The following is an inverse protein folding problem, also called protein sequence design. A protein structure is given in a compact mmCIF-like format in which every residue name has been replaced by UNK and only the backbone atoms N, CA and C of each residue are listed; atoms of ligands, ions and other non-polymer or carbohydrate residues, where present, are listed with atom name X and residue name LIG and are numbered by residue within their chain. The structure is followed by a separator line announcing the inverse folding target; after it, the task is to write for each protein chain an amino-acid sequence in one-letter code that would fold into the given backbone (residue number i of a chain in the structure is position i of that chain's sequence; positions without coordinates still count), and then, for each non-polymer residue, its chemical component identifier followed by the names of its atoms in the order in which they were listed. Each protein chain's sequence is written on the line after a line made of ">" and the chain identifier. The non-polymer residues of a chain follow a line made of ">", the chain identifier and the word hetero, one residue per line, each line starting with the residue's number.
data_IF_019349005326
#
_entry.id   IF_019349005326
#
_cell.length_a   1.000
_cell.length_b   1.000
_cell.length_c   1.000
_cell.angle_alpha   90.00
_cell.angle_beta   90.00
_cell.angle_gamma   90.00
#
_symmetry.space_group_name_H-M   'P 1'
#
loop_
_entity.id
_entity.type
_entity.pdbx_description
1 polymer ?
#
# COMPACT_ATOMS: atom_id res chain seq x y z
N UNK A 1 37.14 -12.34 39.84
CA UNK A 1 36.24 -11.19 40.08
C UNK A 1 35.25 -11.18 38.82
N UNK A 2 34.30 -11.97 38.98
CA UNK A 2 32.71 -11.67 38.21
C UNK A 2 31.80 -10.63 37.88
N UNK A 3 31.55 -10.07 36.99
CA UNK A 3 30.71 -8.85 37.01
C UNK A 3 30.16 -9.29 35.59
N UNK A 4 28.61 -9.82 35.90
CA UNK A 4 27.23 -10.07 34.88
C UNK A 4 26.83 -8.97 34.77
N UNK A 5 26.51 -8.48 33.43
CA UNK A 5 26.23 -7.41 32.67
C UNK A 5 24.74 -7.11 32.40
N UNK A 6 23.38 -7.55 33.61
CA UNK A 6 22.44 -7.90 33.62
C UNK A 6 21.35 -6.85 33.65
N UNK A 7 21.28 -6.15 32.84
CA UNK A 7 20.08 -5.22 32.96
C UNK A 7 18.60 -4.82 31.96
N UNK A 8 17.98 -5.88 32.45
CA UNK A 8 16.73 -5.38 32.47
C UNK A 8 16.20 -4.18 32.63
N UNK A 9 15.32 -3.95 31.55
CA UNK A 9 14.65 -2.71 31.86
C UNK A 9 13.82 -2.80 32.80
N UNK A 10 13.61 -1.50 33.59
CA UNK A 10 12.52 -1.63 34.58
C UNK A 10 10.83 -1.61 34.23
N UNK A 11 9.62 -2.84 34.63
CA UNK A 11 8.82 -3.19 33.86
C UNK A 11 8.11 -1.87 34.40
N UNK A 12 7.65 -0.94 33.55
CA UNK A 12 6.71 -0.16 33.92
C UNK A 12 7.42 1.73 33.47
N UNK A 13 7.92 1.73 32.26
CA UNK A 13 8.04 2.85 31.79
C UNK A 13 6.64 3.21 31.09
N UNK A 14 6.01 4.56 30.50
CA UNK A 14 5.29 4.41 29.88
C UNK A 14 5.70 4.44 28.36
N UNK A 15 4.76 4.36 27.99
CA UNK A 15 4.56 3.78 26.26
C UNK A 15 4.76 5.51 25.71
N UNK A 16 4.65 5.31 24.53
CA UNK A 16 4.75 7.16 24.16
C UNK A 16 3.46 7.97 23.92
N UNK A 17 2.44 7.40 24.62
CA UNK A 17 1.91 7.97 25.18
C UNK A 17 1.42 8.15 26.43
N UNK A 18 1.49 9.42 26.58
CA UNK A 18 1.76 10.04 28.13
C UNK A 18 0.50 9.49 28.99
N UNK A 19 0.45 9.69 30.27
CA UNK A 19 -0.24 8.77 31.21
C UNK A 19 -1.71 8.93 31.39
N UNK A 20 -2.04 10.20 29.97
CA UNK A 20 -3.96 9.99 30.19
C UNK A 20 -4.16 9.18 28.85
N UNK A 21 -3.15 8.66 28.07
CA UNK A 21 -3.99 7.93 26.73
C UNK A 21 -4.39 6.47 27.05
N UNK A 22 -3.56 5.90 27.88
CA UNK A 22 -4.43 4.44 28.83
C UNK A 22 -5.37 4.47 29.76
N UNK A 23 -5.89 5.46 29.67
CA UNK A 23 -7.49 5.76 30.32
C UNK A 23 -8.71 5.90 29.43
N UNK A 24 -7.89 6.08 28.25
CA UNK A 24 -9.27 6.01 27.12
C UNK A 24 -9.74 4.68 26.68
N UNK A 25 -11.18 4.79 26.93
CA UNK A 25 -12.03 3.68 26.75
C UNK A 25 -11.78 3.16 25.24
N UNK A 26 -11.42 2.18 24.52
CA UNK A 26 -11.37 1.64 23.20
C UNK A 26 -13.15 2.19 22.52
N UNK A 27 -13.12 2.60 21.72
CA UNK A 27 -14.36 2.73 20.66
C UNK A 27 -14.31 2.02 19.51
N UNK A 28 -13.10 1.69 18.93
CA UNK A 28 -13.54 0.83 17.48
C UNK A 28 -12.68 -0.76 17.54
N UNK A 29 -13.25 -1.66 16.88
CA UNK A 29 -12.98 -2.81 16.81
C UNK A 29 -12.67 -3.45 15.64
N UNK A 30 -11.35 -4.16 15.19
CA UNK A 30 -11.01 -4.84 14.33
C UNK A 30 -11.73 -6.70 14.49
N UNK A 31 -12.81 -6.81 13.91
CA UNK A 31 -12.70 -8.59 14.03
C UNK A 31 -12.53 -9.38 12.75
N UNK A 32 -11.28 -10.29 12.81
CA UNK A 32 -11.28 -11.32 12.01
C UNK A 32 -12.51 -12.54 11.84
N UNK A 33 -12.34 -13.07 10.24
CA UNK A 33 -13.19 -14.04 10.94
C UNK A 33 -13.18 -15.49 11.44
N UNK A 34 -11.93 -15.49 11.56
CA UNK A 34 -11.19 -16.62 12.34
C UNK A 34 -11.53 -16.84 13.97
N UNK A 35 -12.64 -15.15 14.53
CA UNK A 35 -12.75 -14.84 15.73
C UNK A 35 -12.10 -14.18 16.37
N UNK A 36 -10.88 -13.52 15.93
CA UNK A 36 -9.91 -12.80 16.27
C UNK A 36 -10.70 -11.41 16.48
N UNK A 37 -10.21 -10.63 17.67
CA UNK A 37 -10.51 -9.15 18.00
C UNK A 37 -9.79 -8.65 18.53
N UNK A 38 -9.13 -6.80 17.85
CA UNK A 38 -8.44 -6.29 18.21
C UNK A 38 -8.83 -4.75 18.27
N UNK A 39 -9.01 -4.66 19.76
CA UNK A 39 -9.14 -3.38 20.24
C UNK A 39 -8.55 -2.02 19.58
N UNK A 40 -8.93 -0.87 19.75
CA UNK A 40 -7.85 0.39 19.54
C UNK A 40 -9.07 1.40 19.71
N UNK A 41 -8.59 2.65 19.21
CA UNK A 41 -9.36 4.00 19.03
C UNK A 41 -9.39 4.22 17.25
N UNK A 42 -10.61 4.65 17.27
CA UNK A 42 -11.18 5.86 16.13
C UNK A 42 -10.17 6.81 15.66
N UNK A 43 -9.26 6.90 14.57
CA UNK A 43 -8.64 7.68 14.42
C UNK A 43 -9.00 7.93 13.09
N UNK A 44 -9.99 7.95 12.32
CA UNK A 44 -10.58 8.00 10.88
C UNK A 44 -12.15 8.40 11.04
N UNK A 45 -12.98 8.15 9.89
CA UNK A 45 -14.18 8.51 9.95
C UNK A 45 -15.12 7.39 10.79
N UNK A 46 -16.22 7.66 11.58
CA UNK A 46 -17.21 7.09 12.49
C UNK A 46 -17.94 5.85 11.35
N UNK A 47 -17.82 4.61 11.33
CA UNK A 47 -18.56 3.56 10.47
C UNK A 47 -18.09 2.12 10.62
N UNK A 48 -18.77 1.62 9.80
CA UNK A 48 -18.35 0.41 9.81
C UNK A 48 -18.02 -0.18 8.41
N UNK A 49 -17.09 -0.85 8.41
CA UNK A 49 -16.78 -1.34 6.93
C UNK A 49 -16.15 -2.85 6.71
N UNK A 50 -16.51 -3.52 6.00
CA UNK A 50 -15.86 -5.04 5.87
C UNK A 50 -14.90 -4.69 4.32
N UNK A 51 -13.99 -6.17 4.69
CA UNK A 51 -13.08 -5.99 2.99
C UNK A 51 -11.84 -7.14 3.84
N UNK A 52 -11.02 -7.62 2.56
CA UNK A 52 -10.38 -8.57 2.87
C UNK A 52 -8.67 -7.58 3.61
N UNK A 53 -8.15 -8.57 4.88
CA UNK A 53 -7.25 -7.66 5.45
C UNK A 53 -5.68 -8.09 5.35
N UNK A 54 -4.75 -7.43 4.29
CA UNK A 54 -3.59 -7.12 4.03
C UNK A 54 -2.77 -6.48 4.89
N UNK A 55 -1.61 -6.60 4.93
CA UNK A 55 -0.64 -5.59 5.71
C UNK A 55 0.55 -5.32 4.51
N UNK A 56 0.86 -4.05 4.93
CA UNK A 56 2.35 -3.17 3.98
C UNK A 56 3.53 -3.01 4.53
N UNK A 57 4.35 -3.16 4.30
CA UNK A 57 5.86 -3.24 4.80
C UNK A 57 6.35 -1.88 5.09
N UNK A 58 6.09 -1.45 3.77
CA UNK A 58 6.77 0.23 3.56
C UNK A 58 7.09 0.92 4.97
N UNK A 59 7.77 1.17 5.10
CA UNK A 59 8.15 2.53 6.48
C UNK A 59 7.55 3.91 6.01
N UNK A 60 7.58 4.16 4.58
CA UNK A 60 7.06 5.19 3.76
C UNK A 60 6.64 5.24 2.73
N UNK A 61 5.68 6.34 2.02
CA UNK A 61 4.93 6.51 1.32
C UNK A 61 3.54 5.99 1.55
N UNK A 62 2.70 6.23 2.93
CA UNK A 62 1.66 5.98 2.74
C UNK A 62 0.67 7.03 1.99
N UNK A 63 0.55 8.28 1.90
CA UNK A 63 -0.10 8.66 1.26
C UNK A 63 -0.33 7.80 -0.33
N UNK A 64 1.00 7.83 -0.80
CA UNK A 64 0.63 6.39 -1.56
C UNK A 64 -0.07 5.34 -2.39
N UNK A 65 0.51 4.99 -0.98
CA UNK A 65 -0.41 3.42 -0.46
C UNK A 65 -1.75 3.57 -0.36
N UNK A 66 -2.38 4.88 0.16
CA UNK A 66 -4.01 4.88 0.78
C UNK A 66 -4.41 5.46 -0.41
N UNK A 67 -3.91 6.06 -1.42
CA UNK A 67 -4.90 6.27 -2.67
C UNK A 67 -4.20 5.42 -3.78
N UNK A 68 -3.44 4.40 -3.87
CA UNK A 68 -3.60 3.29 -5.13
C UNK A 68 -4.86 2.26 -4.89
N UNK A 69 -5.23 2.35 -6.03
CA UNK A 69 -6.75 1.51 -6.92
C UNK A 69 -6.68 0.07 -6.10
N UNK A 70 -5.28 -0.32 -6.25
CA UNK A 70 -5.20 -1.84 -5.94
C UNK A 70 -5.60 -2.37 -4.94
N UNK A 71 -6.13 -1.27 -3.62
CA UNK A 71 -6.71 -1.67 -2.49
C UNK A 71 -8.10 -1.31 -2.21
N UNK A 72 -8.74 -1.36 -3.19
CA UNK A 72 -10.00 -1.36 -3.36
C UNK A 72 -10.42 -2.51 -2.84
N UNK A 73 -11.22 -2.18 -1.72
CA UNK A 73 -12.00 -3.33 -0.89
C UNK A 73 -11.26 -4.46 0.16
N UNK A 74 -9.71 -3.36 -0.01
CA UNK A 74 -9.19 -4.34 1.11
C UNK A 74 -8.98 -2.73 2.55
N UNK A 75 -8.49 -3.95 4.08
CA UNK A 75 -8.39 -3.28 4.65
C UNK A 75 -6.56 -3.30 4.69
N UNK A 76 -6.16 -1.90 4.85
CA UNK A 76 -4.67 -2.18 4.92
C UNK A 76 -4.41 -1.95 6.89
N UNK A 77 -3.18 -2.64 6.93
CA UNK A 77 -2.47 -2.45 8.32
C UNK A 77 -1.22 -2.46 7.90
N UNK A 78 -1.03 -1.34 8.39
CA UNK A 78 0.64 -0.47 8.20
C UNK A 78 1.74 -1.14 8.86
N UNK A 79 3.05 -2.31 8.84
CA UNK A 79 3.64 -2.81 9.91
C UNK A 79 4.58 -1.52 10.66
N UNK A 80 4.69 -0.28 9.80
CA UNK A 80 5.34 0.55 10.73
C UNK A 80 4.58 1.47 11.76
N UNK A 81 5.00 1.66 12.70
CA UNK A 81 4.10 1.37 13.67
C UNK A 81 3.81 3.35 13.58
N UNK A 82 4.41 3.81 13.48
CA UNK A 82 3.87 5.19 13.80
C UNK A 82 3.21 5.96 12.17
N UNK A 83 2.05 6.24 11.46
CA UNK A 83 1.69 6.80 10.31
C UNK A 83 0.80 7.91 10.63
N UNK A 84 1.37 8.47 9.72
CA UNK A 84 0.95 10.45 9.60
C UNK A 84 1.89 11.29 9.48
N UNK A 85 3.10 10.68 10.03
CA UNK A 85 3.92 12.02 10.55
C UNK A 85 4.52 12.94 9.97
N UNK A 86 4.45 13.03 8.42
CA UNK A 86 4.28 14.02 7.88
C UNK A 86 2.85 14.44 6.57
N UNK A 87 2.10 14.18 7.13
CA UNK A 87 0.77 14.31 6.89
C UNK A 87 0.56 13.64 5.43
N UNK A 88 -0.77 14.89 4.84
CA UNK A 88 -1.32 13.88 3.44
C UNK A 88 -0.60 15.83 2.62
N UNK A 89 -0.18 15.87 1.80
CA UNK A 89 -0.52 16.59 0.56
C UNK A 89 -0.59 15.53 -1.27
N UNK A 90 -1.52 17.00 -2.04
CA UNK A 90 -1.58 16.23 -3.33
C UNK A 90 -0.70 15.63 -4.35
N UNK A 91 0.59 16.08 -4.39
CA UNK A 91 1.61 15.62 -4.94
C UNK A 91 2.21 13.81 -4.97
N UNK A 92 1.51 13.34 -4.08
CA UNK A 92 2.45 11.98 -3.50
C UNK A 92 1.08 10.98 -3.81
N UNK A 93 -0.48 11.44 -4.15
CA UNK A 93 -1.12 10.92 -4.20
C UNK A 93 -1.25 10.20 -6.02
N UNK A 94 -1.68 8.66 -6.01
CA UNK A 94 -1.68 8.12 -6.81
C UNK A 94 -2.84 8.20 -7.45
N UNK A 95 -3.95 8.79 -6.59
CA UNK A 95 -5.25 8.66 -7.66
C UNK A 95 -5.70 10.14 -6.65
N UNK A 96 -7.10 10.74 -7.01
CA UNK A 96 -7.65 11.77 -6.64
C UNK A 96 -8.64 11.49 -5.14
N UNK A 97 -8.17 10.23 -5.05
CA UNK A 97 -9.34 9.92 -3.75
C UNK A 97 -8.72 8.60 -2.99
N UNK A 98 -8.60 8.29 -2.00
CA UNK A 98 -8.19 7.03 -1.25
C UNK A 98 -8.72 5.89 -2.02
N UNK A 99 -8.85 4.56 -1.56
CA UNK A 99 -9.08 3.41 -2.48
C UNK A 99 -9.65 2.35 -1.42
N UNK A 100 -8.55 2.50 -0.04
CA UNK A 100 -8.99 1.38 0.80
C UNK A 100 -10.03 1.35 1.23
N UNK A 101 -10.50 0.52 1.41
CA UNK A 101 -11.85 0.02 2.64
C UNK A 101 -11.57 0.62 4.09
N UNK A 102 -10.12 0.32 4.44
CA UNK A 102 -10.38 0.85 6.14
C UNK A 102 -8.68 0.68 6.27
N UNK A 103 -8.26 1.15 7.71
CA UNK A 103 -6.94 1.22 7.81
C UNK A 103 -6.38 1.44 9.24
N UNK A 104 -5.58 0.35 9.79
CA UNK A 104 -5.13 -0.37 10.75
C UNK A 104 -3.85 0.34 11.53
N UNK A 105 -3.78 0.92 12.18
CA UNK A 105 -2.04 1.21 12.43
C UNK A 105 -1.75 0.85 14.14
N UNK A 106 -0.65 0.78 14.70
CA UNK A 106 -0.16 1.05 15.79
C UNK A 106 -0.30 2.51 16.52
N UNK A 107 -0.09 3.69 15.99
CA UNK A 107 -0.14 5.03 16.39
C UNK A 107 0.00 5.84 15.01
N UNK A 108 -1.36 6.36 15.17
CA UNK A 108 -1.77 7.23 14.52
C UNK A 108 -1.14 8.99 15.13
N UNK A 109 -0.05 9.82 14.26
CA UNK A 109 0.30 10.88 14.12
C UNK A 109 -1.12 12.31 13.73
N UNK A 110 -1.39 12.45 14.94
CA UNK A 110 -2.40 14.10 14.65
C UNK A 110 -1.70 15.06 14.50
N UNK A 111 -0.57 15.08 14.58
CA UNK A 111 0.29 16.69 14.41
C UNK A 111 1.51 16.43 13.18
N UNK A 112 1.19 16.32 12.30
CA UNK A 112 2.46 15.92 11.07
C UNK A 112 3.51 17.30 11.08
N UNK A 113 4.60 16.90 11.00
CA UNK A 113 5.88 17.62 10.74
C UNK A 113 6.29 17.56 9.75
N UNK A 114 6.21 18.25 8.22
CA UNK A 114 6.89 18.24 6.85
C UNK A 114 6.15 19.20 6.22
N UNK A 115 7.56 19.72 5.47
CA UNK A 115 7.28 21.19 5.02
C UNK A 115 6.11 21.08 3.91
N UNK A 116 5.95 20.04 3.06
CA UNK A 116 4.93 19.42 2.42
C UNK A 116 4.03 19.42 2.86
N UNK A 117 3.80 19.46 4.06
CA UNK A 117 2.10 18.81 4.92
C UNK A 117 0.94 19.88 4.35
N UNK A 118 0.01 19.50 3.75
CA UNK A 118 -1.50 20.61 3.90
C UNK A 118 -2.61 20.04 4.88
N UNK A 119 -2.47 18.35 4.93
CA UNK A 119 -3.26 17.96 6.42
C UNK A 119 -2.92 17.25 7.20
N UNK A 120 -3.38 16.71 8.11
CA UNK A 120 -3.26 15.92 8.64
C UNK A 120 -4.28 14.19 8.29
N UNK A 121 -3.29 13.25 8.40
CA UNK A 121 -3.62 11.94 8.08
C UNK A 121 -5.40 11.70 9.11
N UNK A 122 -5.55 11.73 9.46
CA UNK A 122 -7.29 11.69 10.76
C UNK A 122 -8.06 12.75 9.62
N UNK A 123 -7.63 13.99 9.39
CA UNK A 123 -8.37 14.66 8.59
C UNK A 123 -8.81 14.27 7.02
N UNK A 124 -7.85 14.19 6.44
CA UNK A 124 -8.04 13.65 5.17
C UNK A 124 -8.78 12.22 5.16
N UNK A 125 -8.54 11.23 6.32
CA UNK A 125 -9.51 9.65 6.08
C UNK A 125 -11.03 10.35 6.78
N UNK A 126 -11.41 11.57 7.53
CA UNK A 126 -12.25 11.72 7.88
C UNK A 126 -13.05 12.51 6.83
N UNK A 127 -12.68 13.22 5.94
CA UNK A 127 -13.20 14.46 4.48
C UNK A 127 -13.58 12.73 3.43
N UNK A 128 -12.41 11.74 3.85
CA UNK A 128 -13.02 10.88 2.75
C UNK A 128 -13.85 9.70 3.13
N UNK A 129 -14.68 9.53 4.39
CA UNK A 129 -15.23 8.78 4.64
C UNK A 129 -14.16 7.50 5.05
N UNK A 130 -13.40 7.35 5.12
CA UNK A 130 -12.67 6.19 5.30
C UNK A 130 -12.39 5.87 6.88
N UNK A 131 -13.00 4.50 7.36
CA UNK A 131 -12.72 4.34 8.80
C UNK A 131 -11.27 3.65 9.48
N UNK A 132 -11.01 4.25 10.37
CA UNK A 132 -9.83 3.73 10.77
C UNK A 132 -9.31 3.56 12.25
N UNK A 133 -8.33 2.56 12.58
CA UNK A 133 -8.33 2.16 14.10
C UNK A 133 -6.66 2.12 14.26
N UNK A 134 -6.75 3.05 15.70
CA UNK A 134 -5.14 2.92 15.78
C UNK A 134 -5.09 2.00 17.39
N UNK A 135 -3.82 2.23 17.88
CA UNK A 135 -3.94 1.38 19.07
C UNK A 135 -3.46 -0.43 19.12
N UNK A 136 -3.86 -1.17 17.67
CA UNK A 136 -3.44 -2.21 17.67
C UNK A 136 -2.61 -2.84 17.60
N UNK A 137 -2.39 -4.26 17.76
CA UNK A 137 -1.29 -4.71 17.86
C UNK A 137 -1.00 -5.20 16.76
N UNK A 138 -0.07 -4.19 15.67
CA UNK A 138 0.08 -4.80 14.47
C UNK A 138 1.05 -5.70 13.82
N UNK A 139 1.75 -6.20 14.66
CA UNK A 139 2.95 -6.71 14.84
C UNK A 139 2.08 -8.48 15.15
N UNK A 140 1.32 -8.00 16.13
CA UNK A 140 0.78 -9.36 16.18
C UNK A 140 -0.39 -10.07 15.32
N UNK A 141 -0.91 -9.04 14.62
CA UNK A 141 -1.93 -8.58 13.14
C UNK A 141 -1.14 -9.57 12.12
N UNK A 142 0.26 -8.73 12.34
CA UNK A 142 1.04 -9.05 10.40
C UNK A 142 1.18 -10.73 10.82
N UNK A 143 1.86 -11.08 11.98
CA UNK A 143 2.38 -12.39 12.20
C UNK A 143 1.43 -13.65 11.88
N UNK A 144 0.09 -13.25 12.16
CA UNK A 144 -1.60 -13.73 11.95
C UNK A 144 -1.44 -13.98 10.87
N UNK A 145 -1.88 -12.91 9.68
CA UNK A 145 -1.74 -12.72 8.64
C UNK A 145 -0.89 -13.52 7.45
N UNK A 146 0.44 -13.83 8.07
CA UNK A 146 1.47 -14.50 7.67
C UNK A 146 1.41 -15.79 7.54
N UNK A 147 0.50 -16.38 8.78
CA UNK A 147 0.36 -18.13 9.15
C UNK A 147 -0.55 -18.45 8.45
N UNK A 148 -1.61 -17.70 8.39
CA UNK A 148 -3.05 -17.87 7.80
C UNK A 148 -3.83 -17.58 6.66
N UNK A 149 -2.95 -16.57 6.10
CA UNK A 149 -3.05 -16.20 5.05
C UNK A 149 -3.91 -15.06 4.95
N UNK A 150 -4.93 -13.98 4.08
CA UNK A 150 -5.35 -13.18 4.57
C UNK A 150 -6.82 -13.82 4.43
N UNK A 151 -7.32 -12.70 5.09
CA UNK A 151 -8.85 -12.78 5.87
C UNK A 151 -9.43 -11.67 5.84
N UNK A 152 -10.88 -12.04 5.83
CA UNK A 152 -12.14 -11.27 5.64
C UNK A 152 -11.44 -11.10 7.09
N UNK A 153 -12.04 -9.42 7.23
CA UNK A 153 -12.31 -8.45 8.54
C UNK A 153 -13.24 -7.94 8.38
N UNK A 154 -13.68 -7.37 9.36
CA UNK A 154 -14.52 -5.91 9.97
C UNK A 154 -13.98 -4.85 11.04
N UNK A 155 -13.85 -3.52 10.51
CA UNK A 155 -13.17 -2.53 11.10
C UNK A 155 -14.65 -1.85 11.67
N UNK A 156 -15.12 -1.47 12.47
CA UNK A 156 -16.21 -1.14 12.96
C UNK A 156 -15.64 0.01 14.83
N UNK A 157 -16.45 1.04 14.18
CA UNK A 157 -16.31 2.49 15.86
C UNK A 157 -17.86 2.09 16.15
N UNK A 158 -19.07 1.61 16.05
CA UNK A 158 -19.97 1.78 16.07
C UNK A 158 -20.62 0.60 16.87
N UNK A 159 -20.34 -0.42 16.03
CA UNK A 159 -20.67 -1.65 16.60
C UNK A 159 -19.78 -2.03 17.01
N UNK A 160 -19.62 -2.54 18.85
CA UNK A 160 -18.85 -2.83 19.75
C UNK A 160 -18.83 -4.63 19.88
N UNK A 161 -19.92 -5.30 19.41
CA UNK A 161 -20.55 -6.30 19.99
C UNK A 161 -19.45 -7.59 18.93
N UNK A 162 -18.29 -8.31 19.94
CA UNK A 162 -17.58 -9.28 19.15
C UNK A 162 -17.91 -10.08 18.35
N UNK A 163 -19.06 -10.97 18.95
CA UNK A 163 -19.96 -11.40 17.86
C UNK A 163 -20.65 -11.68 16.93
N UNK A 164 -21.20 -10.38 17.26
CA UNK A 164 -21.76 -9.59 15.85
C UNK A 164 -20.61 -9.41 14.41
N UNK A 165 -19.49 -8.80 15.16
CA UNK A 165 -18.56 -8.08 14.13
C UNK A 165 -18.18 -9.75 13.35
N UNK A 166 -17.50 -10.53 14.14
CA UNK A 166 -16.99 -12.22 13.70
C UNK A 166 -18.24 -12.71 12.77
N UNK A 167 -19.63 -12.27 12.95
CA UNK A 167 -20.54 -13.37 12.32
C UNK A 167 -20.62 -12.12 10.86
N UNK A 168 -20.31 -10.78 10.92
CA UNK A 168 -19.92 -10.14 9.73
C UNK A 168 -19.31 -10.18 9.26
N UNK A 169 -17.87 -10.49 9.81
CA UNK A 169 -16.03 -10.88 9.25
C UNK A 169 -16.79 -11.85 7.97
N UNK A 170 -17.19 -13.30 8.73
CA UNK A 170 -17.84 -14.21 7.94
C UNK A 170 -18.63 -14.00 6.53
N UNK A 171 -19.55 -13.11 7.04
CA UNK A 171 -20.49 -13.00 5.95
C UNK A 171 -20.33 -11.96 5.07
N UNK A 172 -19.43 -11.11 5.15
CA UNK A 172 -18.42 -10.21 3.97
C UNK A 172 -18.29 -10.92 2.63
N UNK A 173 -18.65 -10.00 1.39
CA UNK A 173 -17.95 -10.54 0.74
C UNK A 173 -16.68 -10.30 0.37
N UNK A 174 -15.85 -11.80 -0.34
CA UNK A 174 -14.59 -11.89 -0.35
C UNK A 174 -13.81 -11.01 -1.69
N UNK A 175 -12.74 -11.04 -2.14
CA UNK A 175 -12.22 -10.14 -3.65
C UNK A 175 -12.82 -11.13 -4.51
N UNK A 176 -12.67 -12.56 -4.20
CA UNK A 176 -13.06 -13.79 -5.28
C UNK A 176 -13.83 -13.36 -5.88
N UNK A 177 -14.23 -12.98 -7.29
CA UNK A 177 -15.17 -13.15 -8.18
C UNK A 177 -15.55 -11.33 -7.98
N UNK A 178 -15.46 -10.68 -7.56
CA UNK A 178 -15.71 -9.31 -7.85
C UNK A 178 -14.94 -8.81 -8.92
N UNK A 179 -14.92 -7.80 -10.04
CA UNK A 179 -14.56 -7.08 -10.90
C UNK A 179 -13.98 -5.71 -10.34
N UNK A 180 -13.26 -5.78 -10.11
CA UNK A 180 -12.61 -4.79 -9.06
C UNK A 180 -12.19 -3.70 -10.23
N UNK A 181 -11.32 -3.96 -11.11
CA UNK A 181 -11.17 -2.72 -11.86
C UNK A 181 -12.58 -2.07 -12.93
N UNK A 182 -13.74 -2.69 -13.11
CA UNK A 182 -14.77 -1.77 -13.29
C UNK A 182 -15.08 -1.05 -12.07
N UNK A 183 -13.98 -1.25 -10.94
CA UNK A 183 -15.18 -0.51 -9.95
C UNK A 183 -14.13 1.48 -10.11
N UNK A 184 -12.69 1.05 -10.68
CA UNK A 184 -11.59 2.01 -10.07
C UNK A 184 -11.68 2.29 -11.26
N UNK A 185 -11.63 2.17 -12.73
CA UNK A 185 -11.72 2.40 -14.04
C UNK A 185 -12.24 3.78 -13.95
N UNK A 186 -11.61 4.54 -14.41
CA UNK A 186 -12.97 6.01 -15.22
C UNK A 186 -13.73 5.94 -16.08
N UNK A 187 -14.87 6.57 -16.05
CA UNK A 187 -15.77 6.33 -16.99
C UNK A 187 -15.64 6.82 -18.01
N UNK A 188 -14.92 7.77 -18.22
CA UNK A 188 -14.68 8.33 -19.18
C UNK A 188 -13.21 8.40 -19.72
N UNK A 189 -12.63 7.83 -21.68
CA UNK A 189 -10.94 8.41 -21.66
C UNK A 189 -10.70 9.62 -20.51
N UNK A 190 -9.31 9.32 -20.37
CA UNK A 190 -8.55 10.47 -20.34
C UNK A 190 -7.36 10.74 -20.73
N UNK A 191 -7.15 11.81 -21.37
CA UNK A 191 -5.56 11.79 -22.07
C UNK A 191 -4.62 11.87 -21.20
N UNK A 192 -3.80 11.31 -20.90
CA UNK A 192 -2.34 11.96 -19.75
C UNK A 192 -1.38 12.18 -20.91
N UNK A 193 -1.49 13.40 -20.38
CA UNK A 193 -0.49 14.56 -21.25
C UNK A 193 0.79 14.40 -20.50
N UNK A 194 1.92 13.36 -20.51
CA UNK A 194 3.32 13.23 -20.06
C UNK A 194 3.53 14.51 -19.92
N UNK A 195 4.59 15.11 -18.37
CA UNK A 195 5.41 15.80 -18.54
C UNK A 195 6.15 16.27 -19.96
N UNK A 196 5.74 16.84 -20.44
CA UNK A 196 6.99 16.95 -21.51
C UNK A 196 8.33 16.61 -20.84
N UNK A 197 9.18 15.76 -20.96
CA UNK A 197 10.75 15.27 -20.78
C UNK A 197 11.36 16.87 -20.15
N UNK A 198 11.96 16.99 -18.83
CA UNK A 198 12.44 18.21 -18.42
C UNK A 198 13.66 17.59 -19.48
N UNK A 199 13.96 18.83 -20.38
CA UNK A 199 15.43 18.28 -20.96
C UNK A 199 16.45 18.01 -20.02
N UNK A 200 16.84 16.96 -19.85
CA UNK A 200 17.86 16.34 -18.96
C UNK A 200 18.97 17.35 -18.69
N UNK A 201 19.59 18.18 -17.32
CA UNK A 201 20.83 18.82 -16.92
C UNK A 201 21.96 18.24 -18.19
N UNK A 202 22.19 19.11 -18.94
CA UNK A 202 23.52 18.75 -19.50
C UNK A 202 24.00 19.05 -18.50
N UNK A 203 24.86 17.65 -17.98
CA UNK A 203 25.89 17.69 -16.79
C UNK A 203 27.33 18.10 -18.22
N UNK A 204 28.15 19.14 -18.02
CA UNK A 204 29.22 19.73 -18.82
C UNK A 204 29.93 18.19 -17.83
N UNK A 205 30.27 17.25 -18.53
CA UNK A 205 31.60 16.46 -17.91
C UNK A 205 32.76 17.05 -18.51
N UNK A 206 33.63 17.11 -17.03
CA UNK A 206 35.37 17.53 -17.76
C UNK A 206 35.84 16.60 -18.03
N UNK A 207 36.35 16.77 -19.84
CA UNK A 207 37.03 16.18 -20.15
C UNK A 207 38.68 14.93 -19.56
N UNK A 208 38.94 15.31 -18.58
CA UNK A 208 39.66 14.80 -17.88
C UNK A 208 39.21 13.54 -16.34
N UNK A 209 37.77 13.69 -16.11
CA UNK A 209 37.95 13.03 -14.82
C UNK A 209 37.36 11.46 -15.67
N UNK A 210 37.22 10.62 -14.51
CA UNK A 210 37.85 8.51 -14.99
C UNK A 210 36.69 8.33 -15.41
N UNK A 211 35.37 8.84 -15.11
CA UNK A 211 33.67 8.29 -15.90
C UNK A 211 34.12 8.60 -16.66
N UNK A 212 34.38 9.62 -17.65
CA UNK A 212 34.62 10.05 -19.49
C UNK A 212 35.31 8.29 -20.32
N UNK A 213 36.39 7.92 -19.86
CA UNK A 213 37.05 6.96 -19.95
C UNK A 213 35.65 5.43 -20.77
N UNK A 214 35.28 5.28 -18.97
CA UNK A 214 34.37 3.84 -19.55
C UNK A 214 33.19 3.85 -20.00
N UNK A 215 32.79 5.37 -19.85
CA UNK A 215 31.32 5.72 -21.40
C UNK A 215 31.59 5.58 -22.68
N UNK A 216 33.16 5.65 -23.16
CA UNK A 216 33.84 5.66 -24.75
C UNK A 216 34.09 3.91 -25.15
N UNK A 217 34.05 3.17 -23.14
CA UNK A 217 34.07 1.41 -23.99
C UNK A 217 32.43 0.90 -24.50
N UNK A 218 31.70 1.59 -24.22
CA UNK A 218 30.32 1.41 -24.73
C UNK A 218 29.79 1.40 -26.04
N UNK A 219 29.58 -0.13 -26.34
CA UNK A 219 29.13 0.54 -28.77
C UNK A 219 28.48 1.38 -28.55
N UNK A 220 28.29 1.86 -29.80
CA UNK A 220 27.64 3.32 -29.92
C UNK A 220 26.38 3.00 -30.59
N UNK A 221 25.68 2.06 -30.02
CA UNK A 221 23.74 1.01 -30.54
C UNK A 221 23.02 0.95 -29.42
N UNK A 222 23.35 1.51 -28.36
CA UNK A 222 22.28 2.25 -27.38
C UNK A 222 21.37 3.36 -27.47
N UNK A 223 20.34 3.03 -28.46
CA UNK A 223 19.48 4.25 -27.95
C UNK A 223 18.42 3.77 -27.15
N UNK A 224 18.06 3.95 -26.22
CA UNK A 224 17.20 3.58 -25.31
C UNK A 224 16.39 4.41 -25.95
N UNK A 225 15.01 3.67 -26.59
CA UNK A 225 13.65 4.25 -26.93
C UNK A 225 12.86 3.80 -26.06
N UNK A 226 12.03 4.33 -25.08
CA UNK A 226 10.66 4.26 -24.40
C UNK A 226 9.45 3.77 -25.40
N UNK A 227 9.44 2.86 -25.54
CA UNK A 227 8.07 2.40 -25.87
C UNK A 227 7.68 1.20 -25.02
N UNK A 228 6.58 1.88 -24.24
CA UNK A 228 5.40 1.02 -23.51
C UNK A 228 3.83 0.99 -24.53
N UNK A 229 4.00 -0.39 -25.50
CA UNK A 229 3.20 -0.26 -26.26
C UNK A 229 1.83 -0.62 -25.62
N UNK A 230 0.62 0.18 -25.67
CA UNK A 230 -0.78 -0.03 -25.38
C UNK A 230 -1.79 -1.30 -25.73
N UNK A 231 -2.52 -1.62 -24.88
CA UNK A 231 -3.30 -2.67 -24.71
C UNK A 231 -4.67 -1.90 -26.01
N UNK A 232 -5.32 -1.88 -26.62
CA UNK A 232 -6.22 -2.23 -27.20
C UNK A 232 -6.19 -0.79 -28.51
N UNK A 233 -5.42 -1.17 -29.34
CA UNK A 233 -5.10 -0.59 -30.70
C UNK A 233 -6.22 -1.20 -32.13
N UNK A 234 -6.96 -0.63 -32.66
CA UNK A 234 -7.72 -1.42 -33.58
C UNK A 234 -7.09 -1.91 -35.07
N UNK A 235 -7.74 -2.71 -35.24
CA UNK A 235 -6.74 -3.89 -36.29
C UNK A 235 -6.92 -2.82 -37.54
N UNK A 236 -5.47 -2.69 -38.32
CA UNK A 236 -4.90 -1.82 -39.09
C UNK A 236 -4.26 -3.21 -39.99
N UNK A 237 -4.56 -3.13 -41.54
CA UNK A 237 -4.56 -4.28 -42.23
C UNK A 237 -2.72 -5.10 -41.93
N UNK A 238 -3.14 -6.24 -41.97
CA UNK A 238 -1.93 -7.01 -42.44
C UNK A 238 -0.62 -7.28 -43.48
N UNK A 239 -0.73 -6.23 -43.38
CA UNK A 239 0.88 -6.61 -44.74
C UNK A 239 2.16 -5.45 -44.38
N UNK A 240 2.32 -5.64 -43.03
CA UNK A 240 3.32 -4.48 -42.54
C UNK A 240 3.64 -4.87 -41.42
N UNK A 241 4.85 -6.19 -41.94
CA UNK A 241 5.95 -6.98 -41.31
C UNK A 241 5.98 -7.79 -40.11
N UNK A 242 6.17 -9.04 -40.53
CA UNK A 242 6.64 -10.14 -39.70
C UNK A 242 7.99 -9.86 -38.74
N UNK A 243 8.02 -10.17 -37.51
CA UNK A 243 8.54 -11.40 -36.91
C UNK A 243 10.20 -11.68 -37.09
N UNK A 244 10.86 -11.50 -35.49
CA UNK A 244 12.04 -12.49 -35.03
C UNK A 244 12.34 -11.84 -34.21
N UNK A 245 12.60 -12.50 -32.69
CA UNK A 245 12.41 -13.40 -31.94
C UNK A 245 13.06 -13.49 -30.59
N UNK A 246 12.01 -13.57 -29.81
CA UNK A 246 12.78 -13.86 -28.04
C UNK A 246 13.78 -14.83 -27.88
N UNK A 247 14.85 -14.39 -27.27
CA UNK A 247 15.71 -14.51 -26.26
C UNK A 247 15.64 -14.17 -24.77
N UNK A 248 14.82 -14.78 -23.65
CA UNK A 248 15.03 -15.94 -22.76
C UNK A 248 16.20 -15.72 -21.52
N UNK A 249 15.67 -15.02 -20.59
CA UNK A 249 16.38 -15.35 -18.87
C UNK A 249 15.47 -15.44 -18.19
N UNK A 250 16.36 -16.99 -18.16
CA UNK A 250 15.54 -17.93 -16.94
C UNK A 250 17.29 -18.38 -15.88
N UNK A 251 16.86 -18.01 -14.84
CA UNK A 251 17.58 -18.94 -13.76
C UNK A 251 17.53 -17.77 -12.86
N UNK A 252 17.86 -18.12 -11.35
CA UNK A 252 17.91 -19.41 -10.46
C UNK A 252 17.26 -18.92 -9.14
N UNK A 253 16.78 -19.55 -8.22
CA UNK A 253 16.40 -20.26 -6.75
C UNK A 253 15.19 -19.69 -6.04
N UNK A 254 13.99 -19.99 -5.89
CA UNK A 254 12.94 -19.91 -5.12
C UNK A 254 11.41 -19.26 -5.95
N UNK A 255 11.16 -19.38 -5.00
CA UNK A 255 8.99 -18.80 -5.30
C UNK A 255 9.16 -17.75 -5.04
N UNK A 256 8.72 -16.71 -5.27
CA UNK A 256 8.13 -15.45 -4.78
C UNK A 256 6.60 -15.22 -5.45
N UNK A 257 6.22 -15.08 -4.30
CA UNK A 257 4.33 -14.64 -4.96
C UNK A 257 4.65 -13.44 -5.76
N UNK A 258 3.91 -13.25 -6.68
CA UNK A 258 3.98 -11.96 -7.40
C UNK A 258 3.08 -11.17 -6.88
N UNK A 259 2.97 -10.00 -6.99
CA UNK A 259 2.38 -9.07 -6.70
C UNK A 259 1.22 -9.24 -7.95
N UNK A 260 -0.52 -8.69 -7.32
CA UNK A 260 -1.21 -8.92 -8.68
C UNK A 260 -0.86 -8.26 -10.20
N UNK A 261 -0.48 -7.81 -10.65
CA UNK A 261 -0.54 -7.32 -12.09
C UNK A 261 0.60 -8.10 -13.03
N UNK A 262 -0.29 -8.92 -13.66
CA UNK A 262 -0.10 -9.80 -15.39
C UNK A 262 -0.36 -11.50 -15.12
N UNK A 263 -1.66 -11.69 -15.03
CA UNK A 263 -2.03 -13.20 -15.25
C UNK A 263 -3.27 -13.03 -15.81
N UNK A 264 -3.41 -12.32 -17.29
CA UNK A 264 -5.07 -13.20 -18.17
C UNK A 264 -3.92 -12.79 -19.58
N UNK A 265 -3.74 -13.88 -20.38
CA UNK A 265 -3.90 -14.38 -21.54
C UNK A 265 -3.52 -15.63 -21.65
N UNK A 266 -3.96 -16.85 -21.20
CA UNK A 266 -4.03 -18.24 -21.85
C UNK A 266 -5.17 -18.62 -22.95
N UNK A 267 -5.13 -18.71 -23.84
CA UNK A 267 -6.43 -19.30 -24.47
C UNK A 267 -6.46 -20.54 -24.05
N UNK A 268 -7.73 -21.25 -24.28
CA UNK A 268 -7.65 -23.32 -24.47
C UNK A 268 -7.06 -23.56 -25.50
N UNK A 269 -5.96 -24.40 -25.51
CA UNK A 269 -5.77 -25.49 -26.89
C UNK A 269 -7.29 -26.16 -27.52
N UNK A 270 -7.33 -26.10 -28.88
CA UNK A 270 -7.71 -27.26 -29.92
C UNK A 270 -6.44 -27.32 -30.84
#
# INVERSE_FOLDING_TARGET
>A
MSGTVDSARPAGAPGPFGPLAALRPHDALLALEDGTVFHGWSCGAPGEMSGELVFNTSMMGYPEIITDPSYRGQIVTFTYPLIGNYGINASDAESPKPYLSGLVVRTMCGQPSSWRSKESLPDYLRRHRVVAIEGVDTRALTRRLRIAGVMRAVLSTRDLDIESLVAKARQSPGLVGRDLVAEVTPFEPTAWLAPSAVAAPRVRFDPDDAISTRLRELPADIELTDDDVRSDTPRVDPAAMAVEAAIEARRSGGPLVLPIVETLYRRPAE
#
